data_IF_044925261637
#
_entry.id   IF_044925261637
#
_cell.length_a   1.000
_cell.length_b   1.000
_cell.length_c   1.000
_cell.angle_alpha   90.00
_cell.angle_beta   90.00
_cell.angle_gamma   90.00
#
_symmetry.space_group_name_H-M   'P 1'
#
loop_
_entity.id
_entity.type
_entity.pdbx_description
1 polymer ?
#
# COMPACT_ATOMS: atom_id res chain seq x y z
N UNK A 1 17.56 8.34 11.52
CA UNK A 1 17.45 7.92 9.92
C UNK A 1 15.72 8.16 10.36
N UNK A 2 14.88 8.54 9.17
CA UNK A 2 13.40 8.34 8.93
C UNK A 2 12.99 7.04 8.50
N UNK A 3 13.04 5.89 9.51
CA UNK A 3 12.18 4.87 8.86
C UNK A 3 10.56 4.85 8.65
N UNK A 4 10.44 5.57 7.66
CA UNK A 4 9.71 5.56 6.74
C UNK A 4 8.60 4.50 6.13
N UNK A 5 8.23 3.44 6.45
CA UNK A 5 7.70 2.68 5.39
C UNK A 5 7.15 2.95 4.10
N UNK A 6 7.18 2.54 3.17
CA UNK A 6 6.72 2.71 1.49
C UNK A 6 6.81 1.32 0.51
N UNK A 7 5.67 2.00 -0.01
CA UNK A 7 5.51 1.41 -1.32
C UNK A 7 5.90 2.13 -2.49
N UNK A 8 6.90 2.06 -3.16
CA UNK A 8 7.51 2.66 -4.58
C UNK A 8 6.85 2.10 -5.92
N UNK A 9 5.94 3.11 -6.81
CA UNK A 9 5.33 2.48 -7.81
C UNK A 9 5.85 3.48 -9.35
N UNK A 10 5.60 2.63 -10.32
CA UNK A 10 5.28 3.43 -11.67
C UNK A 10 4.12 3.64 -12.10
N UNK A 11 3.61 4.95 -13.23
CA UNK A 11 2.72 4.70 -13.87
C UNK A 11 2.90 5.20 -15.29
N UNK A 12 2.08 4.55 -15.88
CA UNK A 12 2.03 5.65 -17.24
C UNK A 12 1.51 6.97 -17.50
N UNK A 13 0.18 7.00 -17.09
CA UNK A 13 -0.90 7.55 -17.03
C UNK A 13 -1.38 8.36 -15.46
N UNK A 14 -1.19 9.59 -16.10
CA UNK A 14 -1.21 10.88 -14.10
C UNK A 14 -2.59 11.18 -14.90
N UNK A 15 -3.48 10.41 -15.39
CA UNK A 15 -5.28 10.69 -15.06
C UNK A 15 -5.32 9.99 -13.70
N UNK A 16 -4.75 8.66 -14.16
CA UNK A 16 -5.32 7.28 -13.27
C UNK A 16 -4.71 7.67 -12.20
N UNK A 17 -3.68 8.44 -11.37
CA UNK A 17 -3.03 8.96 -10.52
C UNK A 17 -3.74 10.14 -10.24
N UNK A 18 -4.19 10.94 -10.37
CA UNK A 18 -5.02 11.98 -9.73
C UNK A 18 -6.51 11.46 -9.78
N UNK A 19 -6.80 10.06 -10.31
CA UNK A 19 -8.17 9.20 -9.53
C UNK A 19 -7.85 8.57 -8.10
N UNK A 20 -6.94 7.72 -8.16
CA UNK A 20 -6.03 7.27 -7.30
C UNK A 20 -6.07 8.35 -5.91
N UNK A 21 -5.64 9.04 -6.08
CA UNK A 21 -5.44 10.53 -4.75
C UNK A 21 -6.77 10.67 -4.35
N UNK A 22 -7.54 10.88 -5.45
CA UNK A 22 -9.11 11.08 -5.03
C UNK A 22 -9.58 10.52 -4.26
N UNK A 23 -9.31 9.11 -4.76
CA UNK A 23 -9.90 7.87 -3.52
C UNK A 23 -9.16 7.71 -2.28
N UNK A 24 -7.63 7.57 -2.48
CA UNK A 24 -7.12 7.70 -1.34
C UNK A 24 -7.07 8.36 -0.33
N UNK A 25 -7.14 10.11 -0.45
CA UNK A 25 -7.79 11.43 0.45
C UNK A 25 -9.37 10.77 1.45
N UNK A 26 -10.25 10.41 0.44
CA UNK A 26 -11.40 9.36 1.36
C UNK A 26 -11.44 8.46 2.22
N UNK A 27 -10.44 7.47 1.50
CA UNK A 27 -9.82 6.75 2.74
C UNK A 27 -9.09 7.31 3.79
N UNK A 28 -8.72 7.65 3.80
CA UNK A 28 -7.92 8.79 4.56
C UNK A 28 -8.66 9.37 5.89
N UNK A 29 -9.80 10.22 5.23
CA UNK A 29 -10.82 10.78 5.80
C UNK A 29 -11.91 9.94 6.04
N UNK A 30 -11.46 8.83 6.49
CA UNK A 30 -12.75 7.81 6.36
C UNK A 30 -11.59 7.24 7.72
N UNK A 31 -10.92 6.61 7.50
CA UNK A 31 -10.15 5.95 8.44
C UNK A 31 -9.60 6.56 9.88
N UNK A 32 -9.16 8.10 9.78
CA UNK A 32 -9.16 8.80 10.92
C UNK A 32 -10.15 9.44 11.61
N UNK A 33 -11.35 9.29 11.07
CA UNK A 33 -12.82 9.70 10.84
C UNK A 33 -13.33 8.62 12.06
N UNK A 34 -12.97 7.21 11.68
CA UNK A 34 -13.69 6.07 11.98
C UNK A 34 -14.95 5.25 11.14
N UNK A 35 -14.85 6.06 10.10
CA UNK A 35 -16.24 6.73 9.84
C UNK A 35 -16.45 5.30 8.19
N UNK A 36 -17.32 4.55 8.75
CA UNK A 36 -17.90 3.80 7.46
C UNK A 36 -18.87 4.08 6.60
N UNK A 37 -18.73 3.70 5.39
CA UNK A 37 -20.00 4.15 4.22
C UNK A 37 -20.02 2.92 3.47
N UNK A 38 -21.57 2.74 3.03
CA UNK A 38 -21.72 1.63 2.66
C UNK A 38 -21.34 1.76 1.13
N UNK A 39 -21.58 0.35 0.50
CA UNK A 39 -20.99 0.05 -0.62
C UNK A 39 -21.53 0.84 -1.74
N UNK A 40 -22.49 1.52 -2.16
CA UNK A 40 -23.42 2.36 -3.31
C UNK A 40 -22.20 3.86 -2.90
N UNK A 41 -21.56 4.63 -1.59
CA UNK A 41 -20.74 5.71 -1.60
C UNK A 41 -19.92 5.30 -2.44
N UNK A 42 -18.93 3.81 -1.91
CA UNK A 42 -17.67 3.78 -3.03
C UNK A 42 -18.07 3.58 -4.28
N UNK A 43 -19.00 3.03 -5.18
CA UNK A 43 -19.39 2.69 -6.33
C UNK A 43 -19.21 4.49 -7.16
N UNK A 44 -20.03 4.97 -6.35
CA UNK A 44 -20.43 6.26 -7.07
C UNK A 44 -19.30 6.84 -7.06
N UNK A 45 -18.18 6.63 -6.31
CA UNK A 45 -16.79 7.47 -6.36
C UNK A 45 -15.27 6.97 -6.53
N UNK A 46 -15.49 5.58 -6.88
CA UNK A 46 -14.53 5.20 -7.67
C UNK A 46 -14.39 5.07 -9.02
N UNK A 47 -13.58 5.31 -9.92
CA UNK A 47 -13.66 4.83 -11.55
C UNK A 47 -14.23 3.41 -11.93
N UNK A 48 -14.97 3.58 -13.00
CA UNK A 48 -15.69 2.49 -13.61
C UNK A 48 -14.38 1.34 -13.84
N UNK A 49 -13.10 1.69 -14.78
CA UNK A 49 -12.01 0.78 -14.61
C UNK A 49 -11.80 0.40 -13.71
N UNK A 50 -11.35 0.71 -12.30
CA UNK A 50 -10.94 0.21 -10.93
C UNK A 50 -12.23 -0.71 -10.44
N UNK A 51 -13.37 -0.37 -10.75
CA UNK A 51 -14.43 -1.44 -10.16
C UNK A 51 -14.22 -2.24 -11.31
N UNK A 52 -13.88 -2.25 -12.41
CA UNK A 52 -14.16 -3.35 -13.04
C UNK A 52 -12.47 -4.17 -13.21
N UNK A 53 -11.74 -3.29 -12.73
CA UNK A 53 -10.40 -4.43 -12.47
C UNK A 53 -10.80 -5.06 -10.74
N UNK A 54 -11.19 -4.32 -10.16
CA UNK A 54 -11.33 -5.67 -8.63
C UNK A 54 -12.82 -6.26 -8.80
N UNK A 55 -13.42 -6.18 -9.68
CA UNK A 55 -14.77 -7.42 -9.70
C UNK A 55 -13.93 -8.18 -10.60
N UNK A 56 -13.20 -8.40 -11.38
CA UNK A 56 -11.95 -9.33 -12.47
C UNK A 56 -10.97 -10.22 -10.87
N UNK A 57 -10.46 -9.37 -9.68
CA UNK A 57 -9.76 -9.45 -9.28
C UNK A 57 -10.42 -10.27 -7.69
N UNK A 58 -11.92 -9.82 -7.77
CA UNK A 58 -12.49 -10.75 -6.85
C UNK A 58 -12.15 -12.51 -7.40
N UNK A 59 -12.95 -12.25 -9.08
CA UNK A 59 -13.11 -13.62 -9.15
C UNK A 59 -12.08 -14.51 -9.42
N UNK A 60 -10.88 -13.47 -9.80
CA UNK A 60 -9.38 -14.33 -9.59
C UNK A 60 -8.87 -14.79 -7.88
N UNK A 61 -9.77 -14.64 -6.76
CA UNK A 61 -9.83 -15.16 -5.93
C UNK A 61 -8.79 -14.02 -4.82
N UNK A 62 -8.68 -12.84 -5.01
CA UNK A 62 -8.38 -11.76 -4.59
C UNK A 62 -9.25 -10.59 -3.88
N UNK A 63 -8.56 -9.63 -3.68
CA UNK A 63 -9.43 -8.25 -3.18
C UNK A 63 -10.82 -8.56 -4.05
N UNK A 64 -11.66 -7.71 -3.20
CA UNK A 64 -12.87 -7.13 -3.86
C UNK A 64 -13.09 -5.63 -3.40
N UNK A 65 -13.52 -5.00 -4.15
CA UNK A 65 -13.49 -3.18 -3.89
C UNK A 65 -14.07 -3.45 -2.64
N UNK A 66 -15.06 -3.32 -1.78
CA UNK A 66 -15.89 -3.52 -0.47
C UNK A 66 -14.89 -3.81 0.42
N UNK A 67 -14.70 -4.70 0.13
CA UNK A 67 -12.98 -5.91 1.02
C UNK A 67 -12.62 -5.05 1.29
N UNK A 68 -11.61 -4.49 0.38
CA UNK A 68 -10.58 -4.27 0.44
C UNK A 68 -10.91 -2.42 0.74
N UNK A 69 -11.49 -1.72 1.04
CA UNK A 69 -11.25 -0.06 1.27
C UNK A 69 -11.67 -0.44 2.77
N UNK A 70 -12.24 -1.49 3.07
CA UNK A 70 -13.14 -1.81 4.61
C UNK A 70 -12.11 -2.08 5.31
N UNK A 71 -10.70 -3.05 4.89
CA UNK A 71 -9.62 -3.27 5.32
C UNK A 71 -8.96 -2.14 5.52
N UNK A 72 -8.55 -1.35 4.64
CA UNK A 72 -7.42 -0.12 4.64
C UNK A 72 -8.21 0.98 5.99
N UNK A 73 -9.72 0.43 5.77
CA UNK A 73 -10.24 1.81 6.71
C UNK A 73 -9.93 1.23 8.22
N UNK A 74 -10.55 -0.23 8.43
CA UNK A 74 -10.79 -0.75 9.69
C UNK A 74 -9.49 -1.43 10.29
N UNK A 75 -8.67 -2.42 9.61
CA UNK A 75 -7.99 -3.66 9.98
C UNK A 75 -6.81 -3.37 9.48
N UNK A 76 -6.21 -2.40 8.78
CA UNK A 76 -4.90 -2.21 8.36
C UNK A 76 -4.59 -1.17 9.39
N UNK A 77 -3.07 -1.70 10.03
CA UNK A 77 -2.77 -0.75 10.88
C UNK A 77 -1.56 0.08 10.88
N UNK A 78 -2.25 1.19 9.95
CA UNK A 78 -0.63 2.05 9.79
C UNK A 78 -1.42 3.55 9.57
N UNK A 79 -0.68 4.29 9.81
CA UNK A 79 -0.71 6.33 9.50
C UNK A 79 -0.21 6.14 8.46
N UNK A 80 -1.11 6.77 7.19
CA UNK A 80 -0.60 7.33 6.37
C UNK A 80 0.37 8.74 6.38
N UNK A 81 1.75 9.15 5.71
CA UNK A 81 2.04 10.37 5.69
C UNK A 81 1.99 10.77 4.12
N UNK A 82 1.91 10.27 2.72
CA UNK A 82 1.83 10.61 1.82
C UNK A 82 1.52 9.53 0.80
N UNK A 83 1.38 10.16 -0.50
CA UNK A 83 1.12 9.50 -1.80
C UNK A 83 1.31 10.47 -2.72
N UNK A 84 2.31 10.82 -3.44
CA UNK A 84 3.08 12.03 -4.43
C UNK A 84 3.65 10.79 -5.51
N UNK A 85 4.04 11.39 -6.55
CA UNK A 85 4.29 11.38 -8.02
C UNK A 85 5.63 12.14 -8.41
N UNK A 86 6.92 11.80 -8.61
CA UNK A 86 7.58 12.59 -9.06
C UNK A 86 7.55 12.74 -10.37
N UNK A 87 8.62 13.51 -11.42
CA UNK A 87 8.56 14.10 -12.71
C UNK A 87 9.00 13.01 -13.42
N UNK A 88 9.41 12.01 -13.10
CA UNK A 88 10.03 10.65 -14.23
C UNK A 88 8.74 9.75 -14.30
N UNK A 89 7.38 9.53 -13.38
CA UNK A 89 6.78 8.54 -14.01
C UNK A 89 6.80 7.61 -12.54
N UNK A 90 7.56 7.97 -11.98
CA UNK A 90 8.16 7.45 -10.53
C UNK A 90 7.09 7.99 -9.21
N UNK A 91 6.31 7.34 -8.47
CA UNK A 91 5.57 7.73 -7.12
C UNK A 91 5.73 7.02 -6.01
N UNK A 92 5.14 7.29 -5.35
CA UNK A 92 5.67 6.84 -3.67
C UNK A 92 4.49 6.86 -2.49
N UNK A 93 4.41 5.62 -1.78
CA UNK A 93 3.35 5.47 -0.60
C UNK A 93 4.02 5.41 0.17
N UNK A 94 3.97 6.84 1.26
CA UNK A 94 4.41 6.29 2.69
C UNK A 94 3.55 6.28 3.79
N UNK A 95 3.78 5.44 4.92
CA UNK A 95 3.16 5.21 5.89
C UNK A 95 3.86 5.07 6.99
N UNK A 96 2.94 5.33 8.05
CA UNK A 96 4.02 4.24 9.59
C UNK A 96 3.61 3.45 10.09
N UNK A 97 3.73 2.52 10.39
CA UNK A 97 3.15 0.96 11.06
C UNK A 97 2.73 1.11 12.42
N UNK A 98 1.96 1.27 12.84
CA UNK A 98 1.72 1.53 14.31
C UNK A 98 1.55 0.06 15.07
N UNK A 99 1.91 -0.90 14.63
CA UNK A 99 2.27 -2.31 15.71
C UNK A 99 2.41 -3.37 15.07
N UNK A 100 2.84 -4.43 14.91
CA UNK A 100 3.02 -5.47 14.19
C UNK A 100 1.90 -6.91 14.73
N UNK A 101 1.37 -7.12 14.39
CA UNK A 101 0.91 -7.38 12.68
C UNK A 101 0.24 -6.33 12.07
N UNK A 102 0.72 -5.78 11.09
CA UNK A 102 -0.12 -4.21 10.42
C UNK A 102 -1.09 -4.89 9.56
N UNK A 103 -0.87 -6.14 8.96
CA UNK A 103 -2.08 -6.55 7.28
C UNK A 103 -0.67 -6.43 6.45
N UNK A 104 0.26 -6.13 6.75
CA UNK A 104 0.81 -5.74 5.28
C UNK A 104 0.88 -4.96 4.35
N UNK A 105 1.91 -5.14 3.19
CA UNK A 105 1.81 -4.28 2.41
C UNK A 105 0.65 -4.32 0.90
N UNK A 106 0.21 -5.99 1.04
CA UNK A 106 -0.52 -6.48 0.12
C UNK A 106 -1.74 -5.79 -0.61
N UNK A 107 -2.32 -5.31 0.21
CA UNK A 107 -3.69 -4.42 0.38
C UNK A 107 -3.41 -3.23 -0.92
N UNK A 108 -2.19 -2.64 0.20
CA UNK A 108 -1.84 -1.12 -0.85
C UNK A 108 -1.39 -1.32 -1.97
N UNK A 109 -0.36 -2.43 -2.09
CA UNK A 109 -0.14 -2.69 -3.39
C UNK A 109 -1.51 -3.28 -4.68
N UNK A 110 -2.15 -3.99 -4.12
CA UNK A 110 -3.45 -4.23 -4.64
C UNK A 110 -4.83 -2.61 -4.98
N UNK A 111 -3.96 -2.01 -4.29
CA UNK A 111 -5.04 -0.96 -4.05
C UNK A 111 -4.56 0.09 -5.55
N UNK A 112 -3.26 -0.18 -5.39
CA UNK A 112 -2.16 1.33 -6.27
C UNK A 112 -2.48 -0.10 -7.65
N UNK A 113 -2.21 -1.15 -7.69
CA UNK A 113 -2.76 -1.98 -9.27
C UNK A 113 -3.89 -1.56 -9.81
N UNK A 114 -5.33 -1.20 -8.83
CA UNK A 114 -6.50 -1.17 -9.59
C UNK A 114 -6.53 0.30 -10.32
N UNK A 115 -5.39 1.24 -10.05
CA UNK A 115 -5.48 2.57 -10.77
C UNK A 115 -3.91 2.52 -11.84
N UNK A 116 -4.01 1.36 -12.20
CA UNK A 116 -2.41 1.17 -12.97
C UNK A 116 -0.99 1.92 -12.41
N UNK A 117 -1.59 2.31 -10.74
CA UNK A 117 -0.15 2.43 -9.94
C UNK A 117 0.66 0.89 -9.98
N UNK A 118 1.90 1.12 -10.71
CA UNK A 118 2.34 -0.38 -10.73
C UNK A 118 3.46 -0.33 -9.25
N UNK A 119 3.23 -1.67 -8.49
CA UNK A 119 4.42 -0.76 -7.76
C UNK A 119 5.90 -2.06 -7.64
N UNK A 120 6.77 -1.17 -7.46
CA UNK A 120 7.73 -2.06 -8.14
C UNK A 120 8.84 -2.65 -6.66
N UNK A 121 8.58 -1.86 -5.18
CA UNK A 121 9.53 -2.09 -3.99
C UNK A 121 8.33 -1.42 -3.02
N UNK A 122 8.65 -2.54 -1.78
CA UNK A 122 8.75 -1.89 -0.37
C UNK A 122 9.10 -2.19 0.55
N UNK A 123 9.70 -0.89 1.52
CA UNK A 123 10.37 -1.06 2.91
C UNK A 123 8.32 -1.25 3.91
N UNK A 124 8.56 -2.67 4.32
CA UNK A 124 7.59 -2.76 4.96
C UNK A 124 7.98 -2.76 6.43
N UNK A 125 8.78 -2.24 7.11
CA UNK A 125 9.02 -1.75 8.42
C UNK A 125 10.36 -3.12 8.91
N UNK A 126 10.41 -4.29 8.10
CA UNK A 126 10.96 -5.37 8.23
C UNK A 126 12.46 -5.81 7.26
N UNK A 127 11.94 -4.87 6.24
CA UNK A 127 13.21 -5.16 5.30
C UNK A 127 12.60 -4.37 4.03
N UNK A 128 13.14 -4.27 2.97
CA UNK A 128 13.19 -4.31 1.86
C UNK A 128 12.46 -5.14 0.79
N UNK A 129 11.78 -5.16 0.19
CA UNK A 129 11.40 -6.16 -1.14
C UNK A 129 11.08 -5.83 -2.39
N UNK A 130 11.42 -6.43 -3.48
CA UNK A 130 10.91 -6.15 -4.79
C UNK A 130 9.37 -6.93 -4.86
N UNK A 131 8.64 -6.37 -5.81
CA UNK A 131 7.26 -6.27 -6.25
C UNK A 131 7.70 -7.29 -7.58
N UNK A 132 7.57 -8.62 -7.58
CA UNK A 132 7.23 -9.49 -8.86
C UNK A 132 6.17 -9.58 -9.14
N UNK A 133 5.58 -8.73 -10.39
CA UNK A 133 4.03 -9.21 -10.84
C UNK A 133 4.20 -10.41 -12.14
N UNK A 134 3.48 -11.39 -11.47
CA UNK A 134 2.94 -13.05 -12.15
C UNK A 134 1.87 -12.46 -13.31
N UNK A 135 0.72 -11.55 -12.92
CA UNK A 135 -0.07 -11.14 -14.05
C UNK A 135 -0.23 -9.99 -13.14
N UNK A 136 -1.74 -9.68 -13.62
CA UNK A 136 -2.53 -8.50 -13.18
C UNK A 136 -3.07 -8.47 -11.97
N UNK A 137 -2.99 -9.72 -11.09
CA UNK A 137 -3.77 -10.02 -9.85
C UNK A 137 -3.01 -10.56 -9.03
N UNK A 138 -1.86 -10.61 -9.36
CA UNK A 138 -1.01 -11.94 -8.32
C UNK A 138 0.67 -11.15 -8.86
N UNK A 139 1.04 -11.22 -7.30
CA UNK A 139 2.75 -10.99 -7.03
C UNK A 139 3.62 -11.58 -6.25
N UNK A 140 4.65 -11.15 -6.23
CA UNK A 140 5.52 -11.64 -4.95
C UNK A 140 6.61 -10.71 -4.51
N UNK A 141 6.36 -10.57 -2.98
CA UNK A 141 7.44 -10.08 -2.39
C UNK A 141 9.05 -11.01 -2.41
N UNK A 142 9.73 -10.59 -3.20
CA UNK A 142 11.24 -10.97 -2.91
C UNK A 142 12.38 -9.91 -2.36
N UNK A 143 12.67 -10.16 -0.94
CA UNK A 143 13.31 -9.58 -0.12
C UNK A 143 14.79 -9.50 -0.47
N UNK A 144 14.95 -7.96 -0.63
CA UNK A 144 16.57 -7.76 -1.45
C UNK A 144 17.35 -8.43 -0.03
N UNK A 145 18.76 -8.87 -0.77
CA UNK A 145 19.53 -9.63 0.04
C UNK A 145 20.24 -8.37 0.74
N UNK A 146 19.92 -8.12 2.13
CA UNK A 146 20.59 -7.01 2.65
C UNK A 146 22.10 -7.37 3.18
N UNK A 147 23.30 -6.87 3.11
CA UNK A 147 24.15 -6.69 3.51
C UNK A 147 24.32 -6.27 5.09
N UNK A 148 24.40 -7.59 5.87
CA UNK A 148 24.04 -7.24 7.66
C UNK A 148 22.65 -6.99 7.93
N UNK A 149 21.86 -7.80 8.62
CA UNK A 149 20.71 -7.43 10.03
C UNK A 149 20.82 -6.63 10.77
N UNK A 150 20.20 -5.32 10.19
CA UNK A 150 19.89 -3.74 11.21
C UNK A 150 19.20 -4.35 12.56
N UNK A 151 19.47 -5.46 12.91
CA UNK A 151 19.06 -5.95 14.14
C UNK A 151 19.70 -5.74 15.50
N UNK A 152 20.85 -6.32 14.91
CA UNK A 152 22.27 -6.82 15.61
C UNK A 152 22.63 -5.57 16.62
N UNK A 153 22.73 -4.15 15.60
CA UNK A 153 23.11 -3.34 16.55
C UNK A 153 22.44 -2.87 17.50
N UNK A 154 21.04 -2.85 17.65
CA UNK A 154 19.89 -2.31 18.73
C UNK A 154 20.40 -2.79 19.76
N UNK A 155 20.44 -4.58 19.87
CA UNK A 155 20.70 -5.51 21.13
C UNK A 155 22.41 -5.53 21.09
N UNK A 156 22.85 -5.55 20.68
CA UNK A 156 24.23 -5.25 21.49
C UNK A 156 24.95 -4.07 21.97
N UNK A 157 23.94 -3.27 21.48
CA UNK A 157 24.48 -1.64 22.25
C UNK A 157 23.60 -1.38 23.95
N UNK A 158 22.77 -2.58 23.62
CA UNK A 158 22.12 -2.62 25.14
C UNK A 158 22.77 -3.58 26.27
N UNK A 159 23.65 -4.49 26.07
CA UNK A 159 24.62 -5.18 26.46
C UNK A 159 25.62 -4.93 27.29
N UNK A 160 26.42 -4.10 26.21
CA UNK A 160 27.75 -3.28 26.74
C UNK A 160 27.58 -2.00 27.27
N UNK A 161 26.62 -1.81 27.62
CA UNK A 161 26.00 -0.31 28.85
C UNK A 161 25.65 -0.53 30.26
N UNK A 162 26.50 -1.68 31.06
CA UNK A 162 26.34 -2.01 32.47
C UNK A 162 27.58 -1.96 32.91
#
# INVERSE_FOLDING_TARGET
MNNQEYIEFTLSDASKFKDCNKVFNILIDCKKNGTKKKAQFWLKRTPDYVIDYLNLSEKNKSWSLIKLFQFIIEDLDVTFTGLEVGENGTGRLDFEVNGYPYGGPSSLITFLRAFDCIATETDDGSGVYKVSWKSDFKFQLKKEASDEPKGLKSFFGRIFNK
#
